data_IF_622579860231
#
_entry.id   IF_622579860231
#
_cell.length_a   1.000
_cell.length_b   1.000
_cell.length_c   1.000
_cell.angle_alpha   90.00
_cell.angle_beta   90.00
_cell.angle_gamma   90.00
#
_symmetry.space_group_name_H-M   'P 1'
#
loop_
_entity.id
_entity.type
_entity.pdbx_description
1 polymer ?
#
# COMPACT_ATOMS: atom_id res chain seq x y z
N UNK A 1 26.27 -32.93 -1.99
CA UNK A 1 25.26 -32.14 -1.51
C UNK A 1 24.63 -31.24 -2.30
N UNK A 2 23.49 -31.08 -2.97
CA UNK A 2 22.29 -30.43 -3.40
C UNK A 2 22.62 -28.93 -3.27
N UNK A 3 22.85 -28.18 -4.21
CA UNK A 3 22.28 -26.64 -4.22
C UNK A 3 21.21 -26.34 -3.67
N UNK A 4 21.12 -25.54 -2.89
CA UNK A 4 20.54 -25.16 -2.07
C UNK A 4 19.72 -23.69 -3.17
N UNK A 5 18.47 -23.36 -3.88
CA UNK A 5 18.20 -22.51 -4.65
C UNK A 5 18.18 -20.82 -3.82
N UNK A 6 19.30 -19.98 -4.07
CA UNK A 6 18.93 -18.78 -3.47
C UNK A 6 18.47 -18.09 -4.03
N UNK A 7 16.66 -18.50 -4.08
CA UNK A 7 15.90 -17.23 -4.44
C UNK A 7 15.83 -15.70 -3.87
N UNK A 8 17.03 -15.14 -4.22
CA UNK A 8 16.82 -13.52 -3.60
C UNK A 8 15.88 -12.62 -3.97
N UNK A 9 15.03 -12.63 -3.48
CA UNK A 9 14.31 -11.69 -3.64
C UNK A 9 14.52 -10.27 -3.42
N UNK A 10 14.78 -9.30 -4.08
CA UNK A 10 15.03 -8.14 -4.14
C UNK A 10 14.30 -7.07 -3.66
N UNK A 11 13.55 -7.10 -2.17
CA UNK A 11 12.97 -6.04 -1.58
C UNK A 11 12.63 -4.78 -2.01
N UNK A 12 13.03 -4.28 -3.62
CA UNK A 12 12.51 -2.97 -3.65
C UNK A 12 11.73 -1.86 -3.27
N UNK A 13 11.52 -1.39 -2.95
CA UNK A 13 10.06 -0.55 -2.67
C UNK A 13 10.13 0.52 -3.81
N UNK A 14 9.34 0.15 -4.92
CA UNK A 14 9.14 1.36 -5.86
C UNK A 14 7.99 2.12 -5.76
N UNK A 15 8.49 3.32 -5.44
CA UNK A 15 7.42 4.28 -5.75
C UNK A 15 6.80 4.83 -7.51
N UNK A 16 5.54 4.40 -7.62
CA UNK A 16 5.45 4.51 -9.11
C UNK A 16 4.59 6.39 -8.73
N UNK A 17 5.18 6.96 -9.87
CA UNK A 17 4.37 8.13 -10.42
C UNK A 17 3.51 7.90 -11.02
N UNK A 18 1.90 7.25 -11.03
CA UNK A 18 0.91 7.93 -12.36
C UNK A 18 0.45 8.85 -12.19
N UNK A 19 0.52 9.49 -13.79
CA UNK A 19 -0.06 11.03 -14.36
C UNK A 19 -1.52 10.88 -13.65
N UNK A 20 -1.03 11.74 -12.82
CA UNK A 20 -2.83 12.68 -12.87
C UNK A 20 -2.32 13.93 -12.33
N UNK A 21 -1.43 14.98 -12.37
CA UNK A 21 -0.77 16.13 -11.79
C UNK A 21 -0.42 17.19 -13.03
N UNK A 22 -1.51 18.00 -13.30
CA UNK A 22 -1.60 19.17 -13.65
C UNK A 22 0.27 19.76 -14.41
N UNK A 23 1.08 19.34 -13.61
CA UNK A 23 2.46 19.77 -13.03
C UNK A 23 3.16 18.57 -14.55
N UNK A 24 3.33 19.31 -15.86
CA UNK A 24 4.15 18.99 -16.98
C UNK A 24 5.06 18.43 -16.82
N UNK A 25 6.09 18.97 -15.51
CA UNK A 25 7.30 18.36 -15.25
C UNK A 25 7.76 17.17 -14.46
N UNK A 26 6.72 16.59 -13.74
CA UNK A 26 6.64 14.87 -12.98
C UNK A 26 6.22 13.94 -13.84
N UNK A 27 5.37 14.17 -14.89
CA UNK A 27 4.48 13.51 -15.81
C UNK A 27 5.61 11.97 -16.24
N UNK A 28 6.42 11.79 -16.25
CA UNK A 28 7.18 10.36 -16.26
C UNK A 28 8.30 9.95 -16.18
N UNK A 29 7.90 9.74 -14.73
CA UNK A 29 9.29 9.04 -13.67
C UNK A 29 8.73 8.38 -12.96
N UNK A 30 9.83 7.16 -12.89
CA UNK A 30 9.58 6.43 -12.08
C UNK A 30 10.60 6.48 -10.49
N UNK A 31 10.27 6.32 -9.41
CA UNK A 31 11.55 6.64 -8.23
C UNK A 31 11.08 5.79 -7.65
N UNK A 32 12.57 4.91 -7.36
CA UNK A 32 12.79 4.47 -6.32
C UNK A 32 13.81 4.39 -4.91
N UNK A 33 13.80 3.77 -4.46
CA UNK A 33 14.04 4.94 -3.09
C UNK A 33 14.94 3.01 -2.36
N UNK A 34 16.02 3.14 -1.52
CA UNK A 34 15.67 1.94 -0.84
C UNK A 34 16.00 0.20 -1.11
N UNK A 35 16.14 -0.51 -0.44
CA UNK A 35 16.30 -1.54 -0.73
C UNK A 35 17.03 -2.45 0.03
N UNK A 36 17.32 -3.82 -0.53
CA UNK A 36 18.39 -4.73 0.22
C UNK A 36 18.81 -5.34 -1.40
N UNK A 37 19.88 -5.55 -1.26
CA UNK A 37 20.69 -6.04 -2.50
C UNK A 37 22.63 -6.07 -2.16
N UNK A 38 23.07 -6.61 -3.17
CA UNK A 38 24.48 -6.54 -3.10
C UNK A 38 25.26 -5.71 -4.06
N UNK A 39 26.48 -5.45 -3.91
CA UNK A 39 27.52 -4.43 -4.29
C UNK A 39 28.57 -5.22 -4.27
N UNK A 40 29.72 -4.61 -4.97
CA UNK A 40 31.20 -4.85 -5.21
C UNK A 40 31.71 -4.22 -4.04
N UNK A 41 33.05 -4.36 -3.63
CA UNK A 41 33.59 -3.50 -3.02
C UNK A 41 34.44 -2.15 -3.16
N UNK A 42 34.55 -1.54 -4.66
CA UNK A 42 34.56 -0.85 -5.30
C UNK A 42 33.34 0.21 -5.57
N UNK A 43 31.79 -0.45 -5.23
CA UNK A 43 30.88 0.37 -5.01
C UNK A 43 30.38 0.78 -3.57
N UNK A 44 30.87 -0.12 -2.68
CA UNK A 44 30.73 0.65 -1.45
C UNK A 44 30.61 2.31 -0.74
N UNK A 45 29.48 2.80 -0.44
CA UNK A 45 29.82 4.39 0.18
C UNK A 45 28.89 4.23 1.74
N UNK A 46 28.80 5.40 1.76
CA UNK A 46 27.66 6.10 2.79
C UNK A 46 26.72 5.76 2.98
N UNK A 47 26.15 5.54 1.61
CA UNK A 47 24.46 5.09 1.49
C UNK A 47 23.92 3.62 1.42
N UNK A 48 24.97 2.54 1.82
CA UNK A 48 24.52 1.05 2.20
C UNK A 48 25.69 0.66 3.20
N UNK A 49 24.86 -0.15 3.84
CA UNK A 49 24.96 -0.89 5.15
C UNK A 49 24.87 -2.26 4.94
N UNK A 50 25.87 -2.61 4.70
CA UNK A 50 26.47 -4.28 5.09
C UNK A 50 26.05 -5.09 5.95
N UNK A 51 25.48 -5.96 5.57
CA UNK A 51 24.57 -7.07 6.13
C UNK A 51 25.67 -8.22 6.06
N UNK A 52 25.94 -8.96 5.22
CA UNK A 52 26.54 -10.27 4.85
C UNK A 52 27.97 -9.29 3.79
N UNK A 53 28.99 -10.63 3.89
CA UNK A 53 30.22 -10.39 2.92
C UNK A 53 30.24 -11.78 2.29
N UNK A 54 30.23 -11.72 1.15
CA UNK A 54 30.97 -12.80 0.13
C UNK A 54 32.49 -12.88 -0.32
N UNK A 55 33.92 -13.78 0.58
CA UNK A 55 34.70 -13.53 0.00
C UNK A 55 35.04 -13.82 -1.82
N UNK A 56 34.16 -14.83 -2.38
CA UNK A 56 34.25 -15.26 -3.76
C UNK A 56 33.30 -13.90 -4.24
N UNK A 57 33.98 -13.42 -5.14
CA UNK A 57 33.90 -12.58 -5.77
C UNK A 57 33.73 -10.97 -5.15
N UNK A 58 34.11 -10.51 -4.16
CA UNK A 58 34.43 -9.57 -3.19
C UNK A 58 32.84 -8.97 -3.54
N UNK A 59 31.78 -9.58 -3.33
CA UNK A 59 30.19 -8.97 -2.61
C UNK A 59 29.97 -8.87 -1.71
N UNK A 60 29.17 -7.61 -1.41
CA UNK A 60 28.94 -7.43 0.01
C UNK A 60 27.29 -7.40 -0.39
N UNK A 61 26.30 -7.87 0.69
CA UNK A 61 24.92 -7.93 0.53
C UNK A 61 24.79 -6.67 1.48
N UNK A 62 23.58 -6.17 1.19
CA UNK A 62 23.27 -4.85 2.75
C UNK A 62 22.01 -3.84 1.95
N UNK A 63 21.53 -3.00 2.88
CA UNK A 63 20.20 -2.30 2.46
C UNK A 63 21.29 -1.06 2.35
N UNK A 64 20.31 -0.27 1.01
CA UNK A 64 20.62 1.31 0.42
C UNK A 64 20.10 2.09 1.10
N UNK A 65 19.83 3.40 0.91
CA UNK A 65 19.28 4.53 0.82
C UNK A 65 19.04 5.41 -0.13
N UNK A 66 19.73 4.50 -1.53
CA UNK A 66 19.76 5.45 -2.88
C UNK A 66 18.20 5.80 -3.21
N UNK A 67 18.82 6.98 -4.56
CA UNK A 67 17.68 7.40 -5.02
C UNK A 67 17.61 7.08 -6.13
N UNK A 68 16.91 6.68 -6.73
CA UNK A 68 17.18 6.20 -8.66
C UNK A 68 15.85 6.83 -9.58
N UNK A 69 15.64 7.41 -10.26
CA UNK A 69 14.71 8.10 -11.06
C UNK A 69 14.73 7.58 -12.47
N UNK A 70 13.87 6.83 -13.18
CA UNK A 70 13.89 6.02 -14.43
C UNK A 70 13.00 7.10 -15.49
N UNK A 71 13.17 7.94 -16.19
CA UNK A 71 12.63 8.66 -17.14
C UNK A 71 12.41 8.38 -17.42
N UNK A 72 10.99 7.67 -18.05
CA UNK A 72 10.04 7.26 -19.04
C UNK A 72 10.29 7.53 -20.51
N UNK A 73 10.20 8.77 -20.49
CA UNK A 73 10.29 9.64 -21.91
C UNK A 73 12.12 9.35 -22.39
N UNK A 74 13.08 9.27 -21.68
CA UNK A 74 14.12 9.11 -22.37
C UNK A 74 14.53 7.52 -21.90
N UNK A 75 14.25 6.91 -21.81
CA UNK A 75 14.39 5.76 -21.16
C UNK A 75 15.52 5.77 -20.41
N UNK A 76 15.87 6.08 -19.17
CA UNK A 76 17.36 6.49 -18.60
C UNK A 76 17.12 6.48 -17.46
N UNK A 77 18.24 6.16 -16.60
CA UNK A 77 18.19 6.49 -15.36
C UNK A 77 19.13 7.75 -14.73
N UNK A 78 18.35 8.14 -13.83
CA UNK A 78 19.12 9.50 -13.56
C UNK A 78 19.02 9.49 -11.57
N UNK A 79 19.89 10.07 -11.32
CA UNK A 79 20.63 10.15 -9.65
C UNK A 79 20.21 11.26 -9.54
N UNK A 80 18.49 12.16 -8.46
CA UNK A 80 19.16 13.29 -8.74
C UNK A 80 19.94 13.59 -7.20
N UNK A 81 20.16 15.24 -7.43
CA UNK A 81 20.56 15.73 -6.43
C UNK A 81 19.68 16.06 -5.10
N UNK A 82 19.57 14.96 -4.26
CA UNK A 82 18.95 15.34 -2.86
C UNK A 82 19.97 16.21 -1.71
N UNK A 83 18.96 16.38 -1.33
CA UNK A 83 18.78 17.68 -0.19
C UNK A 83 18.46 17.60 1.04
N UNK A 84 18.80 17.62 2.83
CA UNK A 84 18.61 17.18 3.89
C UNK A 84 19.10 15.82 4.36
N UNK A 85 18.36 14.89 5.36
CA UNK A 85 19.15 13.96 6.03
C UNK A 85 17.88 13.01 5.08
N UNK A 86 18.27 12.14 4.37
CA UNK A 86 18.02 10.97 3.81
C UNK A 86 16.77 9.75 5.11
N UNK A 87 15.66 8.91 5.48
CA UNK A 87 16.15 7.91 6.05
C UNK A 87 17.21 7.04 5.96
N UNK A 88 17.22 6.67 7.26
CA UNK A 88 19.01 5.18 7.52
C UNK A 88 18.06 4.10 6.03
N UNK A 89 19.22 3.23 5.65
CA UNK A 89 19.04 2.63 4.80
C UNK A 89 18.41 1.28 5.30
N UNK A 90 17.72 1.70 4.00
CA UNK A 90 16.18 0.00 4.75
C UNK A 90 15.50 -0.32 3.81
N UNK A 91 15.05 -1.46 3.56
CA UNK A 91 14.57 -2.52 2.66
C UNK A 91 12.98 -2.54 3.64
N UNK A 92 11.74 -3.53 2.83
CA UNK A 92 10.84 -3.92 3.22
C UNK A 92 9.99 -2.64 4.01
N UNK A 93 10.53 -1.56 3.44
CA UNK A 93 9.19 -0.31 4.00
C UNK A 93 8.52 -0.17 2.96
N UNK A 94 7.51 0.55 3.34
CA UNK A 94 6.52 1.21 2.22
C UNK A 94 6.78 3.10 1.73
N UNK A 95 6.08 2.76 0.28
CA UNK A 95 6.44 3.68 -0.15
C UNK A 95 4.66 4.38 -0.55
N UNK A 96 4.58 5.43 -0.28
CA UNK A 96 3.20 6.00 -0.75
C UNK A 96 3.28 7.49 -1.65
N UNK A 97 2.87 7.59 -3.02
CA UNK A 97 2.89 9.02 -3.54
C UNK A 97 1.50 9.86 -3.25
N UNK A 98 1.95 11.32 -2.39
CA UNK A 98 0.59 11.66 -2.32
C UNK A 98 0.63 13.28 -2.50
N UNK A 99 0.15 13.84 -4.24
CA UNK A 99 0.78 15.12 -4.86
C UNK A 99 1.97 14.77 -4.42
N UNK A 100 3.06 15.84 -4.88
CA UNK A 100 3.89 15.95 -4.89
C UNK A 100 5.15 15.28 -4.12
N UNK A 101 5.17 14.71 -2.96
CA UNK A 101 5.27 14.27 -2.03
C UNK A 101 5.62 12.24 -1.86
N UNK A 102 6.71 12.33 -2.03
CA UNK A 102 6.55 10.75 -1.65
C UNK A 102 6.99 10.21 -0.07
N UNK A 103 6.20 9.58 0.29
CA UNK A 103 6.02 8.92 1.55
C UNK A 103 6.74 7.84 2.09
N UNK A 104 7.79 7.30 2.83
CA UNK A 104 8.12 6.30 3.06
C UNK A 104 8.25 5.89 4.89
N UNK A 105 7.35 5.36 4.68
CA UNK A 105 6.71 4.63 6.47
C UNK A 105 8.10 3.45 6.75
N UNK A 106 8.35 3.14 7.87
CA UNK A 106 8.90 1.97 8.57
C UNK A 106 10.21 0.94 7.94
N UNK A 107 9.97 -0.11 7.60
CA UNK A 107 11.20 -0.61 6.80
C UNK A 107 12.01 -1.28 8.20
N UNK A 108 13.13 -2.61 7.83
CA UNK A 108 14.01 -3.32 8.22
C UNK A 108 15.09 -2.49 8.20
N UNK A 109 16.09 -1.96 8.86
CA UNK A 109 17.28 -1.24 9.47
C UNK A 109 17.63 -1.99 10.56
N UNK A 110 19.36 -2.74 9.56
CA UNK A 110 20.10 -3.76 10.58
C UNK A 110 19.20 -4.52 10.90
N UNK A 111 19.64 -4.95 12.42
CA UNK A 111 18.22 -5.64 13.24
C UNK A 111 16.94 -5.31 13.44
N UNK A 112 16.39 -3.92 13.80
CA UNK A 112 15.24 -3.38 13.90
C UNK A 112 14.68 -3.54 12.78
N UNK A 113 12.96 -3.01 13.33
CA UNK A 113 12.28 -2.53 12.12
C UNK A 113 11.80 -0.83 12.99
N UNK A 114 11.55 -0.37 12.07
CA UNK A 114 11.31 0.92 12.20
C UNK A 114 10.03 1.54 12.31
N UNK A 115 9.41 2.81 12.81
CA UNK A 115 8.11 3.32 12.71
C UNK A 115 8.14 4.74 12.55
N UNK A 116 9.70 5.06 11.92
CA UNK A 116 9.40 6.74 11.74
C UNK A 116 8.75 7.02 9.93
N UNK A 117 8.46 8.10 10.08
CA UNK A 117 7.34 8.61 8.68
C UNK A 117 8.51 9.69 8.13
N UNK A 118 8.78 9.45 7.02
CA UNK A 118 9.75 10.46 5.80
C UNK A 118 8.76 11.47 5.04
N UNK A 119 8.70 12.30 4.05
CA UNK A 119 8.84 12.31 2.60
C UNK A 119 9.46 12.93 2.23
N UNK A 120 10.05 12.85 0.60
CA UNK A 120 10.86 13.33 -0.23
C UNK A 120 9.57 14.55 -0.83
N UNK A 121 10.26 15.52 -0.95
CA UNK A 121 9.37 16.71 -1.59
C UNK A 121 10.02 16.50 -3.10
N UNK A 122 9.23 15.93 -3.95
CA UNK A 122 9.65 15.71 -5.16
C UNK A 122 9.77 16.94 -6.58
N UNK A 123 9.34 18.01 -6.21
CA UNK A 123 9.91 19.52 -6.76
C UNK A 123 11.20 20.00 -6.58
N UNK A 124 11.50 19.47 -5.24
CA UNK A 124 13.14 20.01 -4.51
C UNK A 124 13.84 19.04 -3.93
N UNK A 125 13.38 18.18 -4.20
CA UNK A 125 14.45 16.65 -3.85
C UNK A 125 15.26 16.56 -2.92
N UNK A 126 13.64 17.23 -1.53
CA UNK A 126 14.65 17.91 -0.05
C UNK A 126 13.77 16.91 0.84
N UNK A 127 14.17 15.77 1.33
CA UNK A 127 13.79 15.59 2.40
C UNK A 127 13.15 16.27 3.45
N UNK A 128 11.90 15.74 4.24
CA UNK A 128 11.67 16.32 5.32
C UNK A 128 12.42 16.17 6.81
N UNK A 129 13.37 14.88 6.56
CA UNK A 129 13.64 14.13 7.60
C UNK A 129 12.21 13.77 8.18
N UNK A 130 12.90 12.67 9.41
CA UNK A 130 11.63 12.32 10.44
C UNK A 130 10.53 13.37 10.76
N UNK A 131 9.37 12.89 10.18
CA UNK A 131 8.41 13.62 10.77
C UNK A 131 8.11 12.76 12.07
N UNK A 132 7.69 14.38 12.92
CA UNK A 132 7.53 14.46 14.25
C UNK A 132 5.71 13.93 14.10
N UNK A 133 5.53 13.05 14.80
CA UNK A 133 4.36 12.51 15.14
C UNK A 133 3.67 12.99 16.60
N UNK A 134 2.60 13.87 16.41
CA UNK A 134 1.83 13.82 17.81
C UNK A 134 1.07 12.66 18.13
N UNK A 135 0.68 12.06 19.99
CA UNK A 135 -0.28 11.07 20.13
C UNK A 135 0.46 9.66 19.44
N UNK A 136 -0.55 9.15 19.65
CA UNK A 136 -0.90 7.56 19.21
C UNK A 136 0.19 7.51 18.09
N UNK A 137 1.15 6.39 17.69
CA UNK A 137 1.89 5.62 16.58
C UNK A 137 1.58 4.35 16.51
N UNK A 138 1.71 3.99 15.51
CA UNK A 138 1.77 2.58 14.69
C UNK A 138 3.15 1.93 15.50
N UNK A 139 2.92 0.42 15.73
CA UNK A 139 4.55 0.03 16.09
C UNK A 139 5.03 -0.06 14.92
N UNK A 140 6.54 -0.37 15.46
CA UNK A 140 7.54 -0.44 14.44
C UNK A 140 7.61 -1.76 13.46
N UNK A 141 7.78 -1.91 12.24
CA UNK A 141 7.24 -2.86 11.17
C UNK A 141 7.72 -2.81 10.11
N UNK A 142 7.81 -3.87 8.94
CA UNK A 142 8.54 -4.00 7.78
C UNK A 142 7.32 -5.43 7.10
N UNK A 143 7.68 -5.08 5.84
CA UNK A 143 6.48 -6.22 4.92
C UNK A 143 4.80 -5.53 5.18
N UNK A 144 4.68 -4.21 5.62
CA UNK A 144 3.45 -3.24 5.52
C UNK A 144 3.13 -3.17 4.51
N UNK A 145 1.70 -2.61 3.80
CA UNK A 145 1.34 -1.69 3.24
C UNK A 145 0.91 -0.76 3.12
N UNK A 146 1.36 0.62 2.51
CA UNK A 146 0.91 2.25 2.83
C UNK A 146 0.38 2.68 1.49
N UNK A 147 -1.05 2.83 1.44
CA UNK A 147 -1.91 2.87 0.53
C UNK A 147 -2.26 4.48 0.45
N UNK A 148 -2.05 5.35 -0.31
CA UNK A 148 -2.91 6.69 -0.15
C UNK A 148 -5.00 6.52 -0.71
N UNK A 149 -5.03 7.34 0.46
CA UNK A 149 -6.54 6.99 0.24
C UNK A 149 -6.83 8.40 0.82
N UNK A 150 -8.48 8.91 -0.73
CA UNK A 150 -8.58 10.20 -1.01
C UNK A 150 -7.21 11.13 -0.70
N UNK A 151 -7.36 12.71 -0.58
CA UNK A 151 -6.16 13.84 -1.16
C UNK A 151 -5.49 13.72 -0.16
N UNK A 152 -5.77 13.47 1.41
CA UNK A 152 -5.02 14.03 2.42
C UNK A 152 -4.62 12.96 3.96
N UNK A 153 -4.83 11.82 3.15
CA UNK A 153 -4.77 10.79 3.89
C UNK A 153 -4.03 9.42 3.53
N UNK A 154 -3.02 8.74 4.33
CA UNK A 154 -2.74 7.45 3.92
C UNK A 154 -3.19 6.43 5.03
N UNK A 155 -3.65 5.59 4.71
CA UNK A 155 -4.23 4.30 4.94
C UNK A 155 -2.31 2.95 5.21
N UNK A 156 -2.09 2.69 6.30
CA UNK A 156 -1.23 1.54 6.48
C UNK A 156 -1.96 0.36 7.07
N UNK A 157 -1.50 -1.26 6.62
CA UNK A 157 -2.21 -1.91 7.20
C UNK A 157 -0.72 -3.29 7.77
N UNK A 158 -0.78 -4.39 8.32
CA UNK A 158 -0.24 -5.23 8.83
C UNK A 158 1.18 -4.82 8.55
N UNK A 159 1.97 -6.02 8.49
CA UNK A 159 2.99 -6.11 8.66
C UNK A 159 3.35 -7.26 9.50
N UNK A 160 5.29 -6.92 9.93
CA UNK A 160 5.75 -7.91 10.64
C UNK A 160 6.51 -7.24 11.75
N UNK A 161 5.86 -6.90 13.01
CA UNK A 161 6.58 -6.23 14.30
C UNK A 161 8.10 -6.18 14.74
N UNK A 162 8.71 -5.32 15.13
CA UNK A 162 10.12 -5.46 15.55
C UNK A 162 10.56 -7.10 16.21
N UNK A 163 9.44 -7.58 17.16
CA UNK A 163 9.06 -8.30 17.77
C UNK A 163 9.18 -9.82 17.41
N UNK A 164 8.89 -9.65 16.01
CA UNK A 164 8.20 -10.57 14.89
C UNK A 164 6.94 -10.98 15.09
N UNK A 165 6.12 -10.35 15.62
CA UNK A 165 4.72 -10.41 15.63
C UNK A 165 3.80 -9.80 14.20
N UNK A 166 3.57 -11.13 13.29
CA UNK A 166 2.28 -10.67 12.46
C UNK A 166 0.77 -9.77 12.60
N UNK A 167 1.07 -8.30 12.28
CA UNK A 167 0.48 -7.26 12.38
C UNK A 167 -1.27 -7.70 11.44
N UNK A 168 -2.03 -7.36 11.97
CA UNK A 168 -3.63 -7.31 11.49
C UNK A 168 -3.95 -5.83 11.94
N UNK A 169 -3.09 -4.86 12.34
CA UNK A 169 -3.78 -3.43 12.47
C UNK A 169 -3.68 -2.89 11.36
N UNK A 170 -4.57 -1.79 11.55
CA UNK A 170 -4.91 -0.50 10.22
C UNK A 170 -4.84 0.49 10.72
N UNK A 171 -4.39 1.70 10.17
CA UNK A 171 -4.14 3.09 10.66
C UNK A 171 -4.36 4.02 9.45
N UNK A 172 -4.43 5.26 9.77
CA UNK A 172 -4.68 6.22 9.08
C UNK A 172 -3.84 7.46 9.70
N UNK A 173 -3.27 8.04 8.92
CA UNK A 173 -2.20 8.76 8.65
C UNK A 173 -2.91 10.54 7.94
N UNK A 174 -3.51 11.43 8.86
CA UNK A 174 -3.96 12.18 8.43
C UNK A 174 -2.79 13.76 8.02
N UNK A 175 -2.77 14.09 6.74
CA UNK A 175 -1.53 14.89 6.62
C UNK A 175 -2.18 16.19 7.14
N UNK A 176 -3.68 16.69 7.43
CA UNK A 176 -4.03 18.07 8.13
C UNK A 176 -3.39 18.32 9.62
N UNK A 177 -4.27 16.97 10.09
CA UNK A 177 -3.97 17.36 11.65
C UNK A 177 -2.12 16.42 12.06
N UNK A 178 -1.43 16.28 10.98
CA UNK A 178 -0.33 15.23 11.82
C UNK A 178 -0.35 14.09 12.62
N UNK A 179 -1.36 13.55 12.21
CA UNK A 179 -1.75 12.90 13.62
C UNK A 179 -2.00 11.02 12.73
N UNK A 180 -2.03 9.78 13.55
CA UNK A 180 -2.26 8.75 13.35
C UNK A 180 -3.32 8.23 13.84
N UNK A 181 -4.28 7.94 13.57
CA UNK A 181 -5.75 7.02 14.14
C UNK A 181 -5.49 5.59 13.44
N UNK A 182 -6.28 4.84 14.73
CA UNK A 182 -6.37 3.35 14.77
C UNK A 182 -7.35 3.34 13.72
N UNK A 183 -7.61 2.37 12.45
CA UNK A 183 -8.45 2.57 12.17
C UNK A 183 -9.50 0.66 12.43
N UNK A 184 -10.03 0.99 12.75
CA UNK A 184 -11.01 -0.23 13.36
C UNK A 184 -11.83 -0.82 12.51
N UNK A 185 -11.56 -1.84 11.79
CA UNK A 185 -11.89 -2.78 10.92
C UNK A 185 -12.42 -4.06 11.13
N UNK A 186 -12.83 -5.07 10.27
CA UNK A 186 -13.32 -6.29 10.68
C UNK A 186 -13.26 -7.06 9.67
N UNK A 187 -12.81 -8.05 9.70
CA UNK A 187 -12.21 -9.04 10.51
C UNK A 187 -11.11 -8.48 11.28
N UNK A 188 -10.51 -8.92 12.65
CA UNK A 188 -9.38 -8.40 13.59
C UNK A 188 -8.45 -9.03 12.46
N UNK A 189 -8.40 -10.20 13.02
CA UNK A 189 -7.65 -11.73 13.41
C UNK A 189 -7.29 -12.16 11.98
N UNK A 190 -6.87 -11.00 10.95
CA UNK A 190 -6.53 -11.55 9.96
C UNK A 190 -4.81 -11.03 9.20
N UNK A 191 -3.56 -10.83 10.15
CA UNK A 191 -2.65 -10.61 10.09
C UNK A 191 -1.86 -10.80 8.25
N UNK A 192 -1.54 -10.04 8.02
CA UNK A 192 -0.76 -9.83 6.35
C UNK A 192 0.79 -9.21 6.75
N UNK A 193 1.84 -10.27 6.63
CA UNK A 193 2.87 -9.51 5.61
C UNK A 193 2.95 -9.78 4.53
N UNK A 194 4.28 -8.89 4.00
CA UNK A 194 4.44 -9.06 2.10
C UNK A 194 3.17 -9.10 1.14
N UNK A 195 2.26 -8.41 1.64
CA UNK A 195 0.84 -8.43 1.10
C UNK A 195 1.26 -7.28 -0.22
N UNK A 196 0.22 -7.08 -0.63
CA UNK A 196 0.39 -6.01 -1.68
C UNK A 196 -1.39 -5.59 -1.24
N UNK A 197 -1.37 -3.97 -1.68
CA UNK A 197 -2.53 -3.30 -1.28
C UNK A 197 -2.54 -2.31 -2.33
N UNK A 198 -3.91 -1.87 -2.94
CA UNK A 198 -4.23 -1.12 -3.93
C UNK A 198 -5.54 -0.48 -3.68
N UNK A 199 -5.80 0.85 -4.49
CA UNK A 199 -6.76 1.67 -3.61
C UNK A 199 -7.80 1.10 -5.34
N UNK A 200 -9.06 0.98 -4.40
CA UNK A 200 -10.16 0.49 -5.21
C UNK A 200 -10.90 1.29 -5.88
N UNK A 201 -12.03 1.41 -6.81
CA UNK A 201 -13.01 1.88 -7.26
C UNK A 201 -14.16 2.57 -6.48
N UNK A 202 -14.66 2.76 -5.18
CA UNK A 202 -15.52 2.94 -4.35
C UNK A 202 -14.87 3.62 -3.08
N UNK A 203 -13.53 4.26 -3.28
CA UNK A 203 -12.82 4.29 -1.73
C UNK A 203 -12.30 3.01 -1.11
N UNK A 204 -12.10 2.33 -1.49
CA UNK A 204 -11.98 1.06 -0.92
C UNK A 204 -10.22 1.08 -1.13
N UNK A 205 -9.56 -0.01 -0.09
CA UNK A 205 -7.95 -0.43 -0.09
C UNK A 205 -8.38 -1.96 -0.22
N UNK A 206 -8.04 -2.34 -1.63
CA UNK A 206 -7.83 -3.70 -1.69
C UNK A 206 -6.50 -4.55 -1.47
N UNK A 207 -6.46 -5.82 -0.15
CA UNK A 207 -5.20 -6.05 0.58
C UNK A 207 -5.40 -7.60 -0.36
N UNK A 208 -4.15 -7.67 -1.03
CA UNK A 208 -4.11 -9.26 -1.44
C UNK A 208 -3.05 -9.73 -1.20
N UNK A 209 -2.92 -11.17 -0.79
CA UNK A 209 -1.70 -12.29 -0.61
C UNK A 209 -0.90 -12.30 0.41
N UNK A 210 0.11 -11.97 0.70
CA UNK A 210 1.26 -12.43 1.89
C UNK A 210 1.00 -13.18 2.45
N UNK A 211 1.47 -13.38 3.72
CA UNK A 211 1.31 -14.55 4.64
C UNK A 211 0.68 -13.91 5.94
N UNK A 212 0.29 -14.77 6.64
CA UNK A 212 -0.44 -14.32 7.83
C UNK A 212 0.82 -15.07 9.49
N UNK A 213 1.52 -15.96 9.25
CA UNK A 213 2.64 -16.11 10.01
C UNK A 213 3.94 -15.55 9.51
N UNK A 214 4.88 -15.23 10.94
CA UNK A 214 6.06 -15.04 9.77
C UNK A 214 6.91 -16.12 8.90
N UNK A 215 7.29 -15.55 8.10
CA UNK A 215 7.62 -16.37 6.84
C UNK A 215 9.48 -16.43 7.43
N UNK A 216 10.02 -15.75 7.89
CA UNK A 216 11.20 -16.40 8.49
C UNK A 216 11.23 -18.13 9.31
N UNK A 217 9.91 -17.46 10.29
CA UNK A 217 9.90 -18.74 11.42
C UNK A 217 9.01 -20.20 10.81
N UNK A 218 7.99 -19.61 9.44
CA UNK A 218 7.09 -20.45 9.42
C UNK A 218 6.30 -20.56 7.90
N UNK A 219 6.75 -21.05 6.71
CA UNK A 219 5.96 -20.50 4.93
C UNK A 219 5.44 -21.34 4.62
N UNK A 220 4.36 -21.60 5.56
CA UNK A 220 2.50 -22.32 5.30
C UNK A 220 1.59 -21.67 5.45
N UNK A 221 2.31 -20.40 6.27
CA UNK A 221 0.70 -19.06 6.24
C UNK A 221 0.08 -18.22 5.18
N UNK A 222 0.34 -18.91 3.83
CA UNK A 222 0.31 -17.85 2.58
C UNK A 222 -1.19 -17.69 2.37
N UNK A 223 -1.04 -16.48 1.86
CA UNK A 223 -2.45 -16.45 1.69
C UNK A 223 -3.17 -16.16 0.31
N UNK A 224 -4.34 -16.55 -0.12
CA UNK A 224 -5.19 -16.19 -1.52
C UNK A 224 -6.52 -15.53 -1.56
N UNK A 225 -6.93 -14.93 -0.69
CA UNK A 225 -8.19 -14.18 -0.29
C UNK A 225 -7.36 -12.87 -0.29
N UNK A 226 -9.10 -12.08 -0.47
CA UNK A 226 -9.13 -10.79 -0.74
C UNK A 226 -9.93 -10.30 0.66
N UNK A 227 -8.96 -8.87 1.17
CA UNK A 227 -9.99 -8.22 1.95
C UNK A 227 -9.65 -6.64 1.11
N UNK A 228 -10.96 -6.32 1.87
CA UNK A 228 -11.44 -5.10 1.54
C UNK A 228 -11.67 -4.27 2.62
N UNK A 229 -10.79 -2.62 2.53
CA UNK A 229 -11.41 -2.05 3.48
C UNK A 229 -11.69 -0.59 2.90
N UNK A 230 -12.95 -0.12 3.64
CA UNK A 230 -13.46 0.75 3.15
C UNK A 230 -13.03 2.24 3.86
N UNK A 231 -12.29 3.14 3.78
CA UNK A 231 -11.60 3.72 4.10
C UNK A 231 -12.11 5.26 4.26
N UNK A 232 -13.03 5.69 3.34
CA UNK A 232 -13.88 6.77 3.09
C UNK A 232 -14.99 6.37 2.96
N UNK A 233 -16.30 7.60 2.85
CA UNK A 233 -17.91 7.18 1.97
C UNK A 233 -17.53 7.07 1.37
N UNK A 234 -18.71 6.08 0.60
CA UNK A 234 -18.92 5.52 -1.50
C UNK A 234 -18.68 7.14 -1.63
N UNK A 235 -18.59 7.10 -2.49
CA UNK A 235 -18.84 8.29 -3.45
C UNK A 235 -20.49 8.47 -3.98
N UNK A 236 -20.66 9.97 -4.21
CA UNK A 236 -21.75 9.96 -4.17
C UNK A 236 -22.54 9.38 -5.35
N UNK A 237 -21.97 9.20 -6.31
CA UNK A 237 -22.53 8.23 -7.85
C UNK A 237 -22.92 7.33 -7.27
N UNK A 238 -21.82 6.88 -6.44
CA UNK A 238 -22.22 5.07 -5.84
C UNK A 238 -23.26 5.49 -5.00
N UNK A 239 -23.70 6.09 -3.94
CA UNK A 239 -25.05 6.47 -2.92
C UNK A 239 -26.16 6.57 -3.89
N UNK A 240 -25.90 7.82 -5.69
CA UNK A 240 -26.60 7.49 -6.47
C UNK A 240 -27.53 6.23 -6.51
N UNK A 241 -26.49 5.09 -7.54
CA UNK A 241 -26.68 4.14 -8.07
C UNK A 241 -27.06 3.32 -7.37
N UNK A 242 -27.12 3.08 -5.93
CA UNK A 242 -27.63 2.07 -5.04
C UNK A 242 -29.39 2.58 -4.22
N UNK A 243 -29.15 3.81 -4.58
CA UNK A 243 -30.14 4.36 -4.14
C UNK A 243 -31.22 4.00 -5.47
N UNK A 244 -31.08 4.07 -6.65
CA UNK A 244 -31.83 3.73 -7.91
C UNK A 244 -32.26 2.37 -7.69
N UNK A 245 -30.91 1.70 -7.58
CA UNK A 245 -30.58 -0.11 -7.37
C UNK A 245 -32.19 -0.55 -6.61
N UNK A 246 -32.38 0.48 -5.57
CA UNK A 246 -33.37 -0.46 -4.53
C UNK A 246 -34.40 0.24 -4.64
N UNK A 247 -34.81 0.82 -5.41
CA UNK A 247 -36.11 1.79 -5.79
C UNK A 247 -36.65 2.13 -6.92
N UNK A 248 -35.36 0.92 -7.81
CA UNK A 248 -36.19 1.05 -9.21
C UNK A 248 -37.32 0.56 -10.15
N UNK A 249 -38.09 0.04 -9.12
CA UNK A 249 -39.58 0.52 -9.89
C UNK A 249 -40.52 2.11 -9.62
N UNK A 250 -39.96 2.31 -8.89
CA UNK A 250 -40.51 4.20 -8.82
C UNK A 250 -39.26 4.73 -9.95
N UNK A 251 -38.35 4.34 -10.23
CA UNK A 251 -37.79 5.29 -11.18
C UNK A 251 -38.23 4.76 -13.13
N UNK A 252 -38.41 3.72 -12.99
CA UNK A 252 -38.29 2.93 -14.70
C UNK A 252 -38.66 4.07 -15.50
N UNK A 253 -39.84 4.80 -15.37
CA UNK A 253 -40.28 5.90 -16.43
C UNK A 253 -38.55 6.65 -16.66
N UNK A 254 -37.98 7.52 -15.82
CA UNK A 254 -36.52 8.19 -16.05
C UNK A 254 -35.31 7.45 -16.37
N UNK A 255 -35.78 5.91 -15.99
CA UNK A 255 -33.92 5.50 -16.61
C UNK A 255 -33.72 5.75 -18.20
N UNK A 256 -35.40 5.95 -18.70
CA UNK A 256 -35.14 6.06 -20.10
C UNK A 256 -34.26 7.05 -20.28
N UNK A 257 -34.16 8.11 -19.60
CA UNK A 257 -33.38 9.56 -20.09
C UNK A 257 -32.07 9.07 -19.80
N UNK A 258 -31.32 8.69 -18.82
CA UNK A 258 -30.42 8.53 -18.70
C UNK A 258 -29.15 7.88 -20.18
N UNK A 259 -27.95 8.55 -20.16
CA UNK A 259 -26.70 8.10 -21.01
C UNK A 259 -26.37 6.85 -20.90
N UNK A 260 -26.38 6.18 -22.06
CA UNK A 260 -26.01 4.61 -22.05
C UNK A 260 -25.13 4.05 -20.86
N UNK A 261 -24.00 5.10 -20.59
CA UNK A 261 -22.74 4.62 -19.82
C UNK A 261 -23.79 4.19 -18.25
N UNK A 262 -23.67 5.67 -18.07
CA UNK A 262 -24.68 5.95 -16.86
C UNK A 262 -26.52 5.14 -16.78
N UNK A 263 -26.93 4.63 -17.78
CA UNK A 263 -28.05 3.57 -17.96
C UNK A 263 -27.46 2.10 -17.29
N UNK A 264 -26.49 1.48 -18.14
CA UNK A 264 -25.65 0.71 -17.99
C UNK A 264 -24.99 0.17 -16.37
N UNK A 265 -24.56 1.51 -15.51
CA UNK A 265 -23.97 1.37 -14.53
C UNK A 265 -25.82 0.96 -13.56
N UNK A 266 -26.41 1.74 -13.90
CA UNK A 266 -27.95 1.68 -13.13
C UNK A 266 -28.51 0.35 -13.13
N UNK A 267 -28.49 -0.07 -13.69
CA UNK A 267 -28.78 -1.45 -14.39
C UNK A 267 -28.28 -2.48 -13.93
N UNK A 268 -27.11 -2.72 -13.22
CA UNK A 268 -25.78 -3.28 -12.87
C UNK A 268 -26.14 -3.34 -11.29
N UNK A 269 -26.32 -2.38 -11.00
CA UNK A 269 -27.09 -1.85 -9.58
C UNK A 269 -28.37 -2.32 -9.30
N UNK A 270 -29.56 -2.34 -10.07
CA UNK A 270 -30.94 -2.70 -10.35
C UNK A 270 -30.66 -4.40 -9.87
N UNK A 271 -29.61 -4.99 -10.89
CA UNK A 271 -29.49 -6.82 -10.69
C UNK A 271 -29.04 -7.21 -9.39
N UNK A 272 -28.02 -6.21 -9.25
CA UNK A 272 -27.01 -6.51 -7.81
C UNK A 272 -27.90 -6.29 -6.89
N UNK A 273 -28.78 -5.71 -6.51
CA UNK A 273 -30.08 -4.98 -5.65
C UNK A 273 -31.49 -6.63 -5.21
N UNK A 274 -31.27 -6.42 -6.74
CA UNK A 274 -32.48 -7.73 -6.85
C UNK A 274 -31.75 -9.11 -6.55
N UNK A 275 -30.69 -9.31 -7.10
CA UNK A 275 -30.12 -10.67 -6.29
C UNK A 275 -29.84 -11.08 -4.80
N UNK A 276 -29.39 -9.63 -4.25
CA UNK A 276 -29.51 -9.46 -2.78
C UNK A 276 -30.66 -9.66 -2.03
N UNK A 277 -31.75 -9.10 -2.24
CA UNK A 277 -33.37 -9.34 -1.77
C UNK A 277 -33.48 -11.12 -2.01
N UNK A 278 -33.25 -11.39 -3.18
CA UNK A 278 -33.67 -12.69 -3.11
C UNK A 278 -32.92 -13.61 -2.40
N UNK A 279 -31.70 -13.83 -2.24
CA UNK A 279 -30.92 -14.03 -1.39
C UNK A 279 -31.37 -14.01 0.29
N UNK A 280 -31.78 -12.91 0.37
CA UNK A 280 -31.80 -12.51 1.66
C UNK A 280 -33.26 -13.25 1.96
N UNK A 281 -34.46 -13.27 1.33
CA UNK A 281 -35.74 -13.94 1.43
C UNK A 281 -35.59 -15.46 1.62
N UNK A 282 -34.73 -15.72 0.92
CA UNK A 282 -33.75 -17.31 0.76
C UNK A 282 -33.43 -17.83 2.46
N UNK A 283 -32.50 -16.69 2.77
CA UNK A 283 -31.82 -17.15 4.33
C UNK A 283 -33.18 -16.81 5.18
N UNK A 284 -34.22 -16.36 5.57
CA UNK A 284 -35.35 -15.36 5.98
C UNK A 284 -36.16 -17.16 5.81
N UNK A 285 -36.54 -17.64 5.05
CA UNK A 285 -37.56 -18.76 4.68
C UNK A 285 -36.81 -19.86 5.21
N UNK A 286 -35.73 -19.80 4.92
CA UNK A 286 -34.27 -21.72 5.74
C UNK A 286 -34.58 -21.07 7.33
N UNK A 287 -34.50 -19.71 7.61
CA UNK A 287 -34.41 -19.57 9.51
C UNK A 287 -35.98 -19.52 10.13
N UNK A 288 -37.09 -19.73 9.31
CA UNK A 288 -38.29 -19.53 9.96
C UNK A 288 -38.53 -21.50 9.46
N UNK A 289 -38.41 -22.00 8.72
CA UNK A 289 -38.12 -23.57 8.93
C UNK A 289 -37.62 -24.34 9.44
N UNK A 290 -36.73 -23.90 10.45
CA UNK A 290 -35.90 -24.37 11.19
C UNK A 290 -35.94 -24.26 12.98
N UNK A 291 -37.02 -22.96 12.92
CA UNK A 291 -37.19 -22.57 14.35
C UNK A 291 -39.07 -23.63 14.49
#
# INVERSE_FOLDING_TARGET
MKPTPSRTVSVLSLLIIPTNSNSEHLSCRLIYFGGYGSRRHNELNDYFDVHEASWEGQMFWGWNKDIHVFDTKKQAWIQPVVKSNPPEARAAHSCALLGNKGYVFGGRVLQTRMNDLHFLNLDTWTWSGGIQITGEKPHSRSWHTLTPVGDDQLFLFGGLSAESVPLSDGWIYSLKTNEWTEFKHLPKDQPRLWHTACPGKDNEVMVFGGSKDDLLSMDTGHCNDLLIFQTQPYPLLRLCLDSIGKNASQFKNQLSYLPLKLLQQVDRSIMFWTATRFRQSRRDSYEINNT
#
